data_IF_019898189605
#
_entry.id   IF_019898189605
#
_cell.length_a   1.000
_cell.length_b   1.000
_cell.length_c   1.000
_cell.angle_alpha   90.00
_cell.angle_beta   90.00
_cell.angle_gamma   90.00
#
_symmetry.space_group_name_H-M   'P 1'
#
loop_
_entity.id
_entity.type
_entity.pdbx_description
1 polymer ?
#
# COMPACT_ATOMS: atom_id res chain seq x y z
N UNK A 1 -31.82 -0.45 -11.37
CA UNK A 1 -30.75 0.21 -10.94
C UNK A 1 -29.70 -0.49 -10.69
N UNK A 2 -28.29 0.36 -11.20
CA UNK A 2 -27.46 -0.58 -11.25
C UNK A 2 -26.61 -0.88 -9.45
N UNK A 3 -26.77 -2.75 -9.34
CA UNK A 3 -26.22 -2.59 -8.15
C UNK A 3 -24.35 -2.62 -8.15
N UNK A 4 -23.82 -1.96 -8.91
CA UNK A 4 -22.50 -1.73 -8.92
C UNK A 4 -22.18 -1.06 -7.90
N UNK A 5 -22.81 -0.04 -6.68
CA UNK A 5 -22.13 1.08 -5.78
C UNK A 5 -22.67 0.57 -4.51
N UNK A 6 -23.06 -0.36 -4.42
CA UNK A 6 -23.59 -0.86 -2.99
C UNK A 6 -22.58 -2.18 -2.49
N UNK A 7 -22.13 -1.58 -1.30
CA UNK A 7 -21.34 -2.60 -0.53
C UNK A 7 -22.13 -4.02 -0.41
N UNK A 8 -21.17 -5.03 -0.57
CA UNK A 8 -21.40 -6.06 -0.23
C UNK A 8 -20.79 -6.99 1.25
N UNK A 9 -19.81 -5.69 1.53
CA UNK A 9 -19.33 -6.66 3.00
C UNK A 9 -20.22 -6.93 3.94
N UNK A 10 -20.26 -7.74 4.76
CA UNK A 10 -21.09 -8.65 5.71
C UNK A 10 -21.67 -7.27 6.90
N UNK A 11 -22.70 -7.58 7.62
CA UNK A 11 -22.67 -5.99 8.05
C UNK A 11 -21.75 -6.36 9.99
N UNK A 12 -21.36 -7.68 9.84
CA UNK A 12 -20.48 -7.93 11.09
C UNK A 12 -18.77 -7.63 10.77
N UNK A 13 -18.20 -7.22 9.64
CA UNK A 13 -17.01 -6.84 9.08
C UNK A 13 -17.83 -5.22 9.44
N UNK A 14 -16.16 -4.55 9.68
CA UNK A 14 -15.52 -2.91 9.74
C UNK A 14 -14.23 -3.14 9.47
N UNK A 15 -14.08 -1.98 8.76
CA UNK A 15 -12.58 -1.90 8.58
C UNK A 15 -12.79 -0.85 9.47
N UNK A 16 -11.51 -1.09 10.51
CA UNK A 16 -10.99 -0.67 11.88
C UNK A 16 -9.58 -0.29 11.96
N UNK A 17 -9.60 1.49 11.42
CA UNK A 17 -8.09 2.32 11.30
C UNK A 17 -7.81 1.90 12.89
N UNK A 18 -6.49 1.30 12.67
CA UNK A 18 -5.43 1.20 13.44
C UNK A 18 -4.16 2.07 13.60
N UNK A 19 -3.78 2.62 14.63
CA UNK A 19 -2.76 3.37 14.27
C UNK A 19 -1.38 2.56 15.28
N UNK A 20 -0.78 1.66 14.67
CA UNK A 20 -0.05 0.82 14.98
C UNK A 20 1.55 1.52 14.86
N UNK A 21 2.38 1.84 15.91
CA UNK A 21 3.60 1.67 15.57
C UNK A 21 4.62 0.41 16.13
N UNK A 22 5.06 -0.27 15.32
CA UNK A 22 5.87 -0.94 15.28
C UNK A 22 7.04 -1.01 16.13
N UNK A 23 7.41 -1.41 17.19
CA UNK A 23 9.21 -1.62 18.10
C UNK A 23 10.01 -2.55 17.45
N UNK A 24 10.84 -2.15 17.23
CA UNK A 24 11.84 -2.63 17.09
C UNK A 24 12.07 -3.00 15.70
N UNK A 25 11.98 -2.13 14.58
CA UNK A 25 11.67 -2.04 13.23
C UNK A 25 13.58 -1.60 13.10
N UNK A 26 13.84 -0.71 13.58
CA UNK A 26 14.99 -0.12 13.58
C UNK A 26 16.25 -0.93 14.14
N UNK A 27 17.32 -1.21 13.78
CA UNK A 27 18.98 -2.05 13.89
C UNK A 27 18.05 -3.59 13.99
N UNK A 28 17.26 -3.67 13.45
CA UNK A 28 17.15 -5.79 13.09
C UNK A 28 18.29 -6.29 12.76
N UNK A 29 18.95 -7.65 13.13
CA UNK A 29 19.32 -8.53 12.41
C UNK A 29 19.81 -8.35 11.10
N UNK A 30 20.78 -8.48 10.13
CA UNK A 30 21.36 -8.31 8.53
C UNK A 30 20.20 -9.12 8.07
N UNK A 31 20.02 -10.47 8.22
CA UNK A 31 19.17 -11.36 8.10
C UNK A 31 17.82 -12.17 9.22
N UNK A 32 17.42 -10.67 9.59
CA UNK A 32 15.87 -10.65 10.66
C UNK A 32 14.93 -11.87 10.27
N UNK A 33 14.98 -12.58 9.57
CA UNK A 33 13.50 -13.39 9.34
C UNK A 33 14.61 -14.72 9.73
N UNK A 34 14.95 -15.19 10.49
CA UNK A 34 15.70 -16.35 11.12
C UNK A 34 16.69 -16.83 10.44
N UNK A 35 17.50 -16.09 10.61
CA UNK A 35 18.99 -15.94 10.18
C UNK A 35 19.05 -15.81 8.36
N UNK A 36 17.60 -16.10 7.49
CA UNK A 36 17.60 -16.61 6.35
C UNK A 36 17.86 -15.31 5.22
N UNK A 37 19.34 -15.57 4.41
CA UNK A 37 19.29 -14.41 3.70
C UNK A 37 18.18 -14.19 2.71
N UNK A 38 17.63 -15.45 1.38
CA UNK A 38 17.19 -15.43 0.98
C UNK A 38 15.46 -14.71 1.55
N UNK A 39 15.10 -15.28 2.40
CA UNK A 39 13.42 -14.71 2.93
C UNK A 39 13.76 -13.49 3.04
N UNK A 40 15.03 -12.95 3.94
CA UNK A 40 15.21 -11.56 4.59
C UNK A 40 14.92 -10.59 2.96
N UNK A 41 16.10 -11.00 1.99
CA UNK A 41 15.77 -9.72 0.83
C UNK A 41 15.07 -9.76 0.06
N UNK A 42 13.91 -10.75 -0.09
CA UNK A 42 13.13 -10.78 -0.93
C UNK A 42 12.02 -9.99 -0.04
N UNK A 43 11.95 -9.96 0.74
CA UNK A 43 11.05 -9.44 1.98
C UNK A 43 11.01 -7.85 1.70
N UNK A 44 12.51 -7.91 1.78
CA UNK A 44 13.19 -6.70 1.94
C UNK A 44 13.02 -5.69 0.60
N UNK A 45 12.91 -6.47 -0.51
CA UNK A 45 12.45 -5.86 -2.05
C UNK A 45 11.13 -5.74 -1.62
N UNK A 46 10.48 -6.35 -1.17
CA UNK A 46 8.87 -6.19 -1.54
C UNK A 46 8.57 -4.52 -0.77
N UNK A 47 8.95 -5.05 0.22
CA UNK A 47 9.01 -3.58 1.55
C UNK A 47 9.45 -2.21 0.99
N UNK A 48 9.64 -2.50 -0.51
CA UNK A 48 10.43 -1.33 -1.10
C UNK A 48 9.34 -0.56 -1.50
N UNK A 49 8.59 -1.23 -2.28
CA UNK A 49 7.52 -1.28 -3.45
C UNK A 49 6.41 -0.60 -2.85
N UNK A 50 5.91 -1.32 -1.25
CA UNK A 50 4.89 -0.93 -1.33
C UNK A 50 4.34 0.68 -0.73
N UNK A 51 5.06 1.21 -0.36
CA UNK A 51 4.92 3.01 -0.49
C UNK A 51 4.32 3.31 -1.24
N UNK A 52 5.12 3.07 -2.46
CA UNK A 52 4.80 3.79 -3.67
C UNK A 52 3.50 3.25 -4.38
N UNK A 53 3.21 1.83 -4.26
CA UNK A 53 2.29 0.93 -4.86
C UNK A 53 0.59 1.40 -3.59
N UNK A 54 0.93 2.03 -2.71
CA UNK A 54 -0.29 2.04 -1.54
C UNK A 54 -0.76 3.64 -1.96
N UNK A 55 0.05 4.22 -1.95
CA UNK A 55 -0.51 6.18 -2.54
C UNK A 55 -1.09 5.87 -3.90
N UNK A 56 -0.75 4.45 -5.04
CA UNK A 56 -1.39 4.69 -6.27
C UNK A 56 -2.45 3.72 -5.81
N UNK A 57 -3.01 3.20 -4.81
CA UNK A 57 -4.15 2.74 -4.36
C UNK A 57 -4.83 3.84 -4.15
N UNK A 58 -4.90 4.32 -2.80
CA UNK A 58 -5.42 5.50 -2.73
C UNK A 58 -5.94 5.88 -3.38
N UNK A 59 -4.96 6.38 -4.66
CA UNK A 59 -5.16 7.87 -6.06
C UNK A 59 -6.34 6.77 -6.58
N UNK A 60 -6.07 5.57 -7.00
CA UNK A 60 -7.31 4.69 -7.70
C UNK A 60 -8.55 4.22 -7.04
N UNK A 61 -8.68 4.20 -5.75
CA UNK A 61 -10.24 4.18 -5.44
C UNK A 61 -10.71 5.74 -5.02
N UNK A 62 -9.85 6.76 -4.92
CA UNK A 62 -10.13 8.19 -4.87
C UNK A 62 -10.64 8.51 -6.07
N UNK A 63 -10.24 8.22 -7.25
CA UNK A 63 -11.19 8.67 -8.79
C UNK A 63 -12.66 8.12 -9.03
N UNK A 64 -13.38 7.22 -7.63
CA UNK A 64 -14.63 6.73 -8.20
C UNK A 64 -15.54 6.98 -6.33
N UNK A 65 -14.79 7.77 -5.43
CA UNK A 65 -15.27 8.28 -4.34
C UNK A 65 -16.10 9.02 -4.31
N UNK A 66 -16.34 9.89 -5.54
CA UNK A 66 -17.30 10.46 -5.47
C UNK A 66 -19.25 10.31 -6.26
N UNK A 67 -18.71 8.89 -7.03
CA UNK A 67 -20.18 8.24 -7.83
C UNK A 67 -20.45 7.55 -6.40
N UNK A 68 -19.81 7.28 -5.25
CA UNK A 68 -20.66 6.59 -4.44
C UNK A 68 -21.53 7.15 -3.47
N UNK A 69 -23.27 6.56 -3.41
CA UNK A 69 -23.82 6.86 -3.03
C UNK A 69 -24.27 6.16 -1.44
N UNK A 70 -23.78 4.49 -1.69
CA UNK A 70 -24.09 4.02 -0.44
C UNK A 70 -23.19 4.47 0.86
N UNK A 71 -23.75 4.76 2.01
CA UNK A 71 -22.92 5.23 3.11
C UNK A 71 -21.75 4.04 3.73
N UNK A 72 -22.48 2.80 3.48
CA UNK A 72 -21.38 1.93 3.81
C UNK A 72 -19.97 1.93 3.20
N UNK A 73 -20.24 1.43 2.03
CA UNK A 73 -18.95 1.43 1.01
C UNK A 73 -18.27 2.67 0.93
N UNK A 74 -18.83 4.31 1.13
CA UNK A 74 -18.54 4.92 1.55
C UNK A 74 -17.40 5.16 2.56
N UNK A 75 -17.71 4.24 4.09
CA UNK A 75 -17.08 4.44 5.36
C UNK A 75 -16.12 3.35 4.74
N UNK A 76 -16.27 2.53 4.12
CA UNK A 76 -15.34 1.09 4.24
C UNK A 76 -14.05 1.85 2.66
N UNK A 77 -14.50 2.89 1.97
CA UNK A 77 -13.38 3.27 1.26
C UNK A 77 -12.77 4.45 1.72
N UNK A 78 -13.22 4.91 2.81
CA UNK A 78 -12.49 5.71 3.79
C UNK A 78 -11.47 5.31 5.12
N UNK A 79 -11.89 4.02 5.49
CA UNK A 79 -11.16 3.36 6.36
C UNK A 79 -10.14 2.22 5.82
N UNK A 80 -10.03 2.27 4.28
CA UNK A 80 -9.01 1.59 3.38
C UNK A 80 -8.35 2.65 3.39
N UNK A 81 -8.58 3.98 2.86
CA UNK A 81 -7.30 4.77 2.75
C UNK A 81 -6.45 5.03 4.07
N UNK A 82 -7.31 5.29 5.18
CA UNK A 82 -6.80 5.72 6.38
C UNK A 82 -5.72 4.21 6.80
N UNK A 83 -6.17 2.97 6.56
CA UNK A 83 -5.02 1.72 6.55
C UNK A 83 -3.85 1.66 5.82
N UNK A 84 -4.14 2.17 4.60
CA UNK A 84 -3.20 1.88 3.37
C UNK A 84 -2.09 3.33 3.61
N UNK A 85 -2.32 4.52 4.64
CA UNK A 85 -1.79 5.60 4.57
C UNK A 85 -0.90 5.06 6.19
N UNK A 86 -1.82 4.50 7.00
CA UNK A 86 -0.91 3.68 8.29
C UNK A 86 0.53 2.75 7.70
N UNK A 87 0.23 1.70 7.04
CA UNK A 87 0.61 1.03 6.52
C UNK A 87 1.75 1.20 5.58
N UNK A 88 1.44 2.49 4.53
CA UNK A 88 2.84 2.93 4.42
C UNK A 88 3.67 3.86 5.02
N UNK A 89 3.61 4.36 6.05
CA UNK A 89 4.45 4.60 7.11
C UNK A 89 5.31 3.24 7.64
N UNK A 90 4.32 2.58 8.13
CA UNK A 90 5.23 1.50 8.52
C UNK A 90 6.09 0.63 7.70
N UNK A 91 6.05 0.96 6.59
CA UNK A 91 6.63 0.63 5.29
C UNK A 91 8.10 1.31 5.07
N UNK A 92 7.86 2.65 5.04
CA UNK A 92 8.76 3.82 5.34
C UNK A 92 9.68 3.71 5.94
N UNK A 93 9.44 3.69 7.40
CA UNK A 93 10.13 3.03 8.48
C UNK A 93 10.95 1.94 8.49
N UNK A 94 10.18 0.68 8.10
CA UNK A 94 11.01 -0.44 7.86
C UNK A 94 12.13 -0.14 6.51
N UNK A 95 11.69 0.52 5.50
CA UNK A 95 12.78 1.06 4.23
C UNK A 95 13.80 1.65 5.11
N UNK A 96 13.90 2.81 5.72
CA UNK A 96 14.94 3.37 6.25
C UNK A 96 15.52 2.60 6.52
N UNK A 97 15.40 1.69 7.22
CA UNK A 97 16.17 0.78 8.05
C UNK A 97 16.84 -0.10 7.64
N UNK A 98 16.63 -0.66 5.97
CA UNK A 98 17.03 -1.19 5.34
C UNK A 98 18.25 -0.63 4.73
N UNK A 99 17.96 1.04 4.25
CA UNK A 99 18.89 1.89 3.90
C UNK A 99 19.98 1.86 4.59
N UNK A 100 20.16 1.93 5.54
CA UNK A 100 21.25 1.78 6.68
C UNK A 100 22.15 0.99 6.60
N UNK A 101 21.18 -0.58 6.50
CA UNK A 101 22.33 -1.50 6.49
C UNK A 101 23.00 -1.53 5.30
N UNK A 102 23.05 -1.07 4.27
CA UNK A 102 23.99 -0.77 3.06
C UNK A 102 22.79 -1.10 1.91
N UNK A 103 21.98 -1.26 2.01
CA UNK A 103 20.79 -1.48 0.98
C UNK A 103 20.57 -0.20 -0.39
N UNK A 104 21.52 0.84 -0.26
CA UNK A 104 20.98 1.80 -0.59
C UNK A 104 20.24 2.03 -2.64
N UNK A 105 20.76 0.99 -3.06
CA UNK A 105 20.86 0.83 -4.75
C UNK A 105 19.17 -0.01 -4.88
N UNK A 106 18.03 -0.11 -3.63
CA UNK A 106 16.85 -0.04 -3.94
C UNK A 106 16.27 1.50 -4.11
N UNK A 107 16.71 2.24 -3.53
CA UNK A 107 16.07 3.76 -3.57
C UNK A 107 16.17 4.07 -4.76
N UNK A 108 17.20 3.39 -5.78
CA UNK A 108 16.97 3.85 -7.58
C UNK A 108 15.60 2.87 -8.40
N UNK A 109 15.35 1.62 -7.63
CA UNK A 109 13.88 0.84 -7.88
C UNK A 109 13.12 1.59 -7.48
N UNK A 110 12.81 2.24 -6.07
CA UNK A 110 12.00 2.65 -5.97
C UNK A 110 11.31 3.90 -6.96
N UNK A 111 12.38 4.95 -6.91
CA UNK A 111 12.53 5.90 -7.83
C UNK A 111 11.90 5.61 -9.08
N UNK A 112 11.90 4.23 -9.92
CA UNK A 112 11.65 3.30 -10.86
C UNK A 112 10.26 2.86 -10.95
N UNK A 113 9.93 2.93 -9.97
CA UNK A 113 8.16 2.07 -9.45
C UNK A 113 7.39 3.63 -9.48
N UNK A 114 8.01 4.48 -8.49
CA UNK A 114 6.96 6.04 -8.65
C UNK A 114 7.04 6.30 -9.72
N UNK A 115 8.04 6.75 -10.71
CA UNK A 115 7.51 6.91 -12.28
C UNK A 115 7.21 6.26 -12.88
N UNK A 116 7.08 4.93 -12.56
CA UNK A 116 5.70 4.01 -13.32
C UNK A 116 4.68 3.93 -12.82
N UNK A 117 4.03 4.39 -11.94
CA UNK A 117 3.21 4.26 -11.19
C UNK A 117 2.41 5.62 -11.47
N UNK A 118 3.39 6.52 -11.30
CA UNK A 118 2.84 8.13 -11.88
C UNK A 118 2.74 8.34 -12.86
N UNK A 119 3.06 7.48 -13.95
CA UNK A 119 2.74 7.80 -15.34
C UNK A 119 1.48 7.02 -15.69
N UNK A 120 1.27 5.70 -14.86
CA UNK A 120 0.36 4.94 -15.06
C UNK A 120 -1.08 5.89 -14.46
N UNK A 121 -1.03 6.45 -13.39
CA UNK A 121 -2.04 7.24 -12.48
C UNK A 121 -2.43 8.42 -13.73
N UNK A 122 -1.21 8.97 -14.74
CA UNK A 122 -1.37 10.46 -15.37
C UNK A 122 -2.26 9.98 -16.45
N UNK A 123 -1.81 9.10 -16.68
CA UNK A 123 -1.97 8.75 -18.56
C UNK A 123 -2.80 7.53 -18.47
N UNK A 124 -3.28 6.69 -17.92
CA UNK A 124 -4.21 5.00 -18.24
C UNK A 124 -5.28 5.66 -17.79
N UNK A 125 -6.27 4.78 -17.88
CA UNK A 125 -7.32 4.77 -17.93
C UNK A 125 -8.01 4.33 -16.05
N UNK A 126 -8.43 5.45 -15.49
CA UNK A 126 -8.95 4.86 -14.20
C UNK A 126 -9.56 3.66 -13.69
N UNK A 127 -10.68 3.20 -14.97
CA UNK A 127 -10.64 1.66 -14.34
C UNK A 127 -9.52 0.67 -14.37
N UNK A 128 -8.98 1.02 -15.58
CA UNK A 128 -7.60 0.13 -15.41
C UNK A 128 -6.53 0.45 -14.24
N UNK A 129 -6.28 1.57 -13.50
CA UNK A 129 -5.95 1.99 -12.27
C UNK A 129 -6.40 0.94 -10.67
N UNK A 130 -7.45 1.22 -10.38
CA UNK A 130 -8.39 0.51 -9.95
C UNK A 130 -8.08 -0.90 -9.82
N UNK A 131 -8.03 -1.40 -11.16
CA UNK A 131 -8.18 -3.09 -11.49
C UNK A 131 -6.54 -3.49 -11.05
N UNK A 132 -5.69 -2.35 -11.15
CA UNK A 132 -4.34 -2.83 -10.57
C UNK A 132 -4.42 -3.33 -9.99
N UNK A 133 -5.08 -2.08 -8.69
CA UNK A 133 -4.87 -2.22 -7.35
C UNK A 133 -5.66 -3.75 -6.64
N UNK A 134 -6.28 -4.10 -7.41
CA UNK A 134 -6.90 -5.54 -6.83
C UNK A 134 -6.11 -6.69 -7.32
N UNK A 135 -5.13 -6.32 -8.57
CA UNK A 135 -4.25 -7.46 -9.26
C UNK A 135 -2.78 -7.55 -8.27
N UNK A 136 -2.60 -6.18 -7.18
CA UNK A 136 -1.31 -6.13 -6.55
C UNK A 136 -1.62 -6.91 -4.83
#
# INVERSE_FOLDING_TARGET
>A
MNDLNISRTPDDIKIDVRHIEFEGIENKPRYWHGDNPILTHGLNAASMFFPQGEIFFIKSVQNFQNQITDPKLREEINGFIAQEITHSQQHDVFNKDVYKQGYKDLQRMEKLVHRLLAGLHKFGPKKLQLAVTVAL
#
